data_IF_834115386048
#
_entry.id   IF_834115386048
#
_cell.length_a   1.000
_cell.length_b   1.000
_cell.length_c   1.000
_cell.angle_alpha   90.00
_cell.angle_beta   90.00
_cell.angle_gamma   90.00
#
_symmetry.space_group_name_H-M   'P 1'
#
loop_
_entity.id
_entity.type
_entity.pdbx_description
1 polymer ?
#
# COMPACT_ATOMS: atom_id res chain seq x y z
N UNK A 1 20.74 -46.25 9.45
CA UNK A 1 21.54 -45.05 9.41
C UNK A 1 23.02 -45.21 9.92
N UNK A 2 23.74 -44.39 9.27
CA UNK A 2 24.86 -44.26 9.78
C UNK A 2 25.08 -43.45 11.02
N UNK A 3 26.30 -44.18 11.95
CA UNK A 3 26.32 -43.65 13.81
C UNK A 3 26.99 -41.82 13.25
N UNK A 4 27.51 -41.86 12.31
CA UNK A 4 27.87 -40.24 12.15
C UNK A 4 26.52 -39.12 12.02
N UNK A 5 26.03 -39.24 11.44
CA UNK A 5 24.42 -38.95 11.07
C UNK A 5 23.84 -38.84 12.67
N UNK A 6 23.50 -39.97 13.46
CA UNK A 6 22.60 -40.02 14.65
C UNK A 6 23.62 -38.84 15.80
N UNK A 7 25.11 -39.33 15.94
CA UNK A 7 25.68 -38.55 16.31
C UNK A 7 25.49 -37.00 16.44
N UNK A 8 24.96 -36.09 15.03
CA UNK A 8 25.12 -34.87 14.79
C UNK A 8 23.86 -34.25 15.30
N UNK A 9 22.84 -35.12 15.51
CA UNK A 9 21.24 -35.21 15.72
C UNK A 9 20.65 -35.34 17.09
N UNK A 10 21.88 -36.00 17.98
CA UNK A 10 21.57 -36.11 19.64
C UNK A 10 21.17 -35.33 20.47
N UNK A 11 22.16 -33.77 20.07
CA UNK A 11 21.50 -32.66 20.64
C UNK A 11 19.89 -32.15 20.41
N UNK A 12 19.99 -31.99 18.76
CA UNK A 12 18.32 -31.67 18.53
C UNK A 12 17.21 -32.64 18.54
N UNK A 13 17.58 -34.13 19.45
CA UNK A 13 16.93 -34.96 19.95
C UNK A 13 16.41 -34.45 21.56
N UNK A 14 17.64 -33.66 22.32
CA UNK A 14 17.64 -33.48 23.45
C UNK A 14 16.37 -32.24 23.56
N UNK A 15 17.04 -31.46 22.94
CA UNK A 15 16.54 -30.27 22.68
C UNK A 15 15.03 -30.40 21.59
N UNK A 16 14.50 -31.65 21.38
CA UNK A 16 12.98 -31.67 21.12
C UNK A 16 12.63 -31.06 19.76
N UNK A 17 13.15 -30.75 18.75
CA UNK A 17 13.47 -30.51 17.74
C UNK A 17 13.49 -30.98 16.42
N UNK A 18 13.33 -32.39 16.62
CA UNK A 18 13.23 -33.57 15.48
C UNK A 18 11.87 -33.81 15.25
N UNK A 19 11.75 -33.81 13.89
CA UNK A 19 10.30 -34.34 13.28
C UNK A 19 9.52 -35.71 14.33
N UNK A 20 8.89 -36.13 13.93
CA UNK A 20 8.36 -37.28 14.44
C UNK A 20 9.39 -38.72 14.08
N UNK A 21 8.82 -38.47 12.34
CA UNK A 21 9.65 -39.90 11.41
C UNK A 21 11.58 -39.86 11.74
N UNK A 22 12.28 -38.42 12.06
CA UNK A 22 13.06 -38.49 12.66
C UNK A 22 13.95 -39.08 13.52
N UNK A 23 12.95 -38.60 14.84
CA UNK A 23 13.01 -39.00 16.19
C UNK A 23 12.94 -40.52 16.54
N UNK A 24 11.79 -41.29 15.52
CA UNK A 24 11.56 -43.05 15.46
C UNK A 24 13.02 -43.24 14.80
N UNK A 25 13.71 -42.98 13.92
CA UNK A 25 14.52 -43.58 13.39
C UNK A 25 16.19 -43.48 14.02
N UNK A 26 15.84 -42.34 15.09
CA UNK A 26 17.07 -42.45 15.81
C UNK A 26 16.74 -42.94 16.75
N UNK A 27 15.39 -43.12 17.29
CA UNK A 27 15.42 -44.34 18.61
C UNK A 27 15.84 -45.34 18.06
N UNK A 28 15.20 -46.06 17.14
CA UNK A 28 15.30 -47.44 16.66
C UNK A 28 16.54 -47.78 16.52
N UNK A 29 18.28 -46.90 15.59
CA UNK A 29 19.13 -47.12 16.10
C UNK A 29 20.15 -46.61 17.32
N UNK A 30 19.51 -46.06 18.11
CA UNK A 30 19.73 -46.01 19.42
C UNK A 30 19.59 -47.50 19.98
N UNK A 31 18.26 -48.80 20.09
CA UNK A 31 18.06 -49.65 20.25
C UNK A 31 19.04 -50.77 19.94
N UNK A 32 19.70 -50.51 18.35
CA UNK A 32 20.50 -51.57 17.86
C UNK A 32 22.03 -51.16 18.12
N UNK A 33 22.21 -49.87 18.34
CA UNK A 33 23.97 -49.28 18.42
C UNK A 33 24.20 -49.13 19.73
N UNK A 34 24.69 -50.01 20.66
CA UNK A 34 25.75 -49.60 22.06
C UNK A 34 26.44 -48.41 22.05
N UNK A 35 27.01 -48.15 20.86
CA UNK A 35 28.03 -46.95 20.78
C UNK A 35 27.50 -45.59 20.92
N UNK A 36 26.48 -45.74 19.86
CA UNK A 36 25.59 -44.11 19.56
C UNK A 36 24.55 -43.86 21.06
N UNK A 37 24.24 -45.24 21.40
CA UNK A 37 23.49 -45.23 23.21
C UNK A 37 24.25 -44.50 24.40
N UNK A 38 25.49 -45.15 24.20
CA UNK A 38 26.58 -44.64 24.88
C UNK A 38 26.62 -42.80 24.94
N UNK A 39 26.83 -42.64 24.01
CA UNK A 39 27.06 -40.93 23.55
C UNK A 39 25.38 -40.35 23.59
N UNK A 40 24.49 -40.79 23.87
CA UNK A 40 23.17 -40.18 24.58
C UNK A 40 22.98 -39.91 25.64
N UNK A 41 23.65 -41.15 26.58
CA UNK A 41 24.17 -41.36 28.15
C UNK A 41 24.93 -40.07 28.41
N UNK A 42 26.02 -40.20 27.89
CA UNK A 42 26.76 -39.10 28.44
C UNK A 42 26.50 -37.24 27.70
N UNK A 43 25.70 -37.37 26.56
CA UNK A 43 25.56 -35.91 26.43
C UNK A 43 24.07 -36.03 27.24
N UNK A 44 23.32 -36.45 27.70
CA UNK A 44 22.26 -36.20 28.85
C UNK A 44 22.92 -35.88 30.75
N UNK A 45 23.52 -36.78 30.60
CA UNK A 45 24.23 -36.33 32.17
C UNK A 45 24.60 -35.03 31.88
N UNK A 46 25.61 -34.78 30.71
CA UNK A 46 26.00 -33.04 30.64
C UNK A 46 24.89 -31.87 30.56
N UNK A 47 24.01 -32.49 29.85
CA UNK A 47 22.59 -31.77 29.77
C UNK A 47 22.10 -31.63 31.06
N UNK A 48 22.19 -32.31 32.00
CA UNK A 48 20.89 -32.82 33.43
C UNK A 48 22.27 -31.77 34.42
N UNK A 49 23.09 -31.82 34.48
CA UNK A 49 24.10 -31.11 35.32
C UNK A 49 23.97 -29.09 35.12
N UNK A 50 23.70 -29.35 33.90
CA UNK A 50 23.34 -27.65 33.70
C UNK A 50 21.68 -27.43 34.39
N UNK A 51 21.08 -28.09 34.73
CA UNK A 51 19.92 -27.67 35.25
C UNK A 51 20.16 -27.73 36.44
N UNK A 52 21.71 -27.42 37.27
CA UNK A 52 21.54 -27.59 38.51
C UNK A 52 21.77 -25.81 38.64
N UNK A 53 21.93 -24.94 37.68
CA UNK A 53 22.15 -23.93 37.44
C UNK A 53 21.33 -23.22 38.16
N UNK A 54 21.36 -22.74 39.35
CA UNK A 54 20.22 -21.84 39.59
C UNK A 54 19.61 -20.72 38.88
N UNK A 55 18.30 -20.79 38.57
CA UNK A 55 17.56 -19.58 37.52
C UNK A 55 17.84 -18.35 38.12
N UNK A 56 18.45 -17.39 36.93
CA UNK A 56 18.97 -16.10 37.42
C UNK A 56 17.87 -15.54 37.87
N UNK A 57 17.88 -14.83 39.08
CA UNK A 57 16.63 -14.46 39.69
C UNK A 57 16.70 -13.22 38.72
N UNK A 58 15.24 -12.61 38.12
CA UNK A 58 15.15 -11.77 37.11
C UNK A 58 15.23 -10.28 38.50
N UNK A 59 14.88 -8.89 37.44
CA UNK A 59 14.99 -7.73 38.39
C UNK A 59 13.36 -8.03 38.62
N UNK A 60 12.87 -7.28 39.85
CA UNK A 60 11.73 -6.96 40.54
C UNK A 60 11.17 -5.62 39.64
N UNK A 61 10.14 -5.98 38.14
CA UNK A 61 9.88 -5.31 37.01
C UNK A 61 10.28 -5.66 35.32
N UNK A 62 10.89 -6.90 35.72
CA UNK A 62 11.80 -7.33 33.89
C UNK A 62 10.44 -7.21 33.36
N UNK A 63 9.46 -8.35 33.38
CA UNK A 63 7.99 -8.54 33.02
C UNK A 63 7.60 -7.17 32.53
N UNK A 64 7.28 -6.55 33.50
CA UNK A 64 6.48 -5.14 33.39
C UNK A 64 7.26 -4.33 32.43
N UNK A 65 8.24 -4.38 32.45
CA UNK A 65 9.70 -3.25 31.52
C UNK A 65 9.09 -4.01 29.91
N UNK A 66 9.68 -5.84 29.97
CA UNK A 66 9.92 -6.37 28.33
C UNK A 66 8.05 -6.05 28.14
N UNK A 67 7.35 -6.26 28.50
CA UNK A 67 6.09 -6.04 27.90
C UNK A 67 5.68 -4.48 27.31
N UNK A 68 5.81 -3.86 28.34
CA UNK A 68 5.79 -2.38 28.19
C UNK A 68 6.80 -2.17 26.41
N UNK A 69 7.71 -2.69 26.31
CA UNK A 69 8.37 -2.53 25.15
C UNK A 69 8.16 -3.07 24.03
N UNK A 70 7.19 -4.56 24.10
CA UNK A 70 6.79 -5.23 22.92
C UNK A 70 5.32 -4.00 22.58
N UNK A 71 4.39 -3.94 23.48
CA UNK A 71 3.46 -2.33 23.29
C UNK A 71 3.46 -1.84 22.51
N UNK A 72 4.88 -1.02 23.21
CA UNK A 72 5.39 0.27 22.11
C UNK A 72 5.43 -0.04 20.81
N UNK A 73 6.34 -1.00 20.16
CA UNK A 73 6.58 -1.07 19.07
C UNK A 73 5.84 -2.46 18.41
N UNK A 74 4.36 -2.55 18.75
CA UNK A 74 2.96 -2.41 18.16
C UNK A 74 2.17 -1.07 18.03
N UNK A 75 2.15 -0.15 18.76
CA UNK A 75 1.74 0.77 19.02
C UNK A 75 2.34 2.08 18.15
N UNK A 76 3.57 2.42 18.02
CA UNK A 76 4.48 2.85 16.83
C UNK A 76 4.14 2.48 15.24
N UNK A 77 3.34 1.39 15.04
CA UNK A 77 2.86 1.11 13.71
C UNK A 77 1.59 1.42 13.60
N UNK A 78 1.15 2.77 14.47
CA UNK A 78 -0.35 3.14 13.62
C UNK A 78 -0.28 4.65 13.00
N UNK A 79 -0.05 5.00 11.93
CA UNK A 79 -1.20 4.30 10.93
C UNK A 79 -0.10 4.33 9.88
N UNK A 80 -0.26 2.98 9.19
CA UNK A 80 0.33 2.30 7.79
C UNK A 80 -0.68 2.93 6.90
N UNK A 81 -1.10 3.90 6.22
CA UNK A 81 -1.89 3.61 5.46
C UNK A 81 -2.41 2.50 4.21
N UNK A 82 -1.43 1.72 4.12
CA UNK A 82 -0.97 0.35 3.55
C UNK A 82 -1.89 -0.58 4.02
N UNK A 83 -2.19 -0.66 5.28
CA UNK A 83 -2.85 -1.66 5.92
C UNK A 83 -4.27 -1.39 5.83
N UNK A 84 -4.81 -0.01 5.61
CA UNK A 84 -6.07 0.28 5.67
C UNK A 84 -6.70 -0.66 3.76
N UNK A 85 -5.40 0.15 2.97
CA UNK A 85 -5.22 -0.55 1.28
C UNK A 85 -5.83 -1.87 1.49
N UNK A 86 -4.58 -3.02 2.64
CA UNK A 86 -5.03 -4.23 2.56
C UNK A 86 -6.35 -4.91 3.16
N UNK A 87 -7.48 -3.95 3.87
CA UNK A 87 -8.18 -4.76 4.35
C UNK A 87 -9.20 -4.25 3.76
N UNK A 88 -9.55 -3.89 2.21
CA UNK A 88 -10.72 -2.78 1.54
C UNK A 88 -9.79 -4.11 0.00
N UNK A 89 -9.32 -4.77 0.43
CA UNK A 89 -8.85 -5.72 -1.11
C UNK A 89 -9.96 -6.89 -1.11
N UNK A 90 -10.91 -6.98 -0.78
CA UNK A 90 -11.88 -7.69 -1.22
C UNK A 90 -13.28 -7.14 -1.96
N UNK A 91 -13.17 -5.62 -2.08
CA UNK A 91 -14.08 -5.30 -2.47
C UNK A 91 -14.39 -5.11 -3.97
N UNK A 92 -15.78 -5.59 -4.94
CA UNK A 92 -15.26 -5.76 -6.47
C UNK A 92 -14.62 -4.35 -7.33
N UNK A 93 -14.01 -4.24 -7.79
CA UNK A 93 -13.58 -2.94 -8.43
C UNK A 93 -14.87 -1.69 -9.01
N UNK A 94 -16.27 -2.21 -9.40
CA UNK A 94 -16.94 -1.30 -9.80
C UNK A 94 -17.32 -0.50 -8.63
N UNK A 95 -17.36 -1.14 -7.17
CA UNK A 95 -18.40 -0.14 -6.24
C UNK A 95 -16.72 0.96 -5.70
N UNK A 96 -15.37 0.47 -5.91
CA UNK A 96 -14.84 1.59 -5.31
C UNK A 96 -14.73 2.68 -7.01
N UNK A 97 -14.77 2.54 -7.58
CA UNK A 97 -14.78 3.24 -8.67
C UNK A 97 -16.50 4.20 -8.74
N UNK A 98 -17.26 3.60 -8.48
CA UNK A 98 -18.61 4.71 -7.93
C UNK A 98 -18.30 5.62 -7.12
N UNK A 99 -17.66 5.65 -5.71
CA UNK A 99 -17.56 5.76 -4.07
C UNK A 99 -16.66 7.39 -4.80
N UNK A 100 -15.33 6.62 -5.54
CA UNK A 100 -14.64 7.58 -6.13
C UNK A 100 -15.07 9.02 -6.84
N UNK A 101 -16.08 8.02 -7.85
CA UNK A 101 -16.93 8.85 -8.69
C UNK A 101 -17.70 10.16 -7.81
N UNK A 102 -18.30 9.70 -7.01
CA UNK A 102 -19.52 10.61 -6.34
C UNK A 102 -19.05 11.39 -5.22
N UNK A 103 -17.57 10.80 -4.64
CA UNK A 103 -16.58 12.02 -3.67
C UNK A 103 -16.57 12.87 -5.00
N UNK A 104 -15.75 12.78 -6.21
CA UNK A 104 -15.16 13.47 -7.22
C UNK A 104 -16.17 14.52 -7.49
N UNK A 105 -17.22 14.16 -7.89
CA UNK A 105 -18.73 14.79 -8.66
C UNK A 105 -19.30 15.62 -6.88
N UNK A 106 -19.65 15.16 -5.69
CA UNK A 106 -19.67 15.71 -4.88
C UNK A 106 -18.49 17.15 -4.83
N UNK A 107 -17.10 17.10 -4.33
CA UNK A 107 -15.91 17.25 -4.32
C UNK A 107 -16.30 18.76 -5.07
N UNK A 108 -16.82 17.77 -6.31
CA UNK A 108 -15.96 19.46 -7.16
C UNK A 108 -17.57 20.08 -7.41
N UNK A 109 -18.76 19.96 -7.01
CA UNK A 109 -19.72 20.60 -7.08
C UNK A 109 -19.33 21.87 -5.95
N UNK A 110 -19.06 21.23 -4.72
CA UNK A 110 -18.57 21.81 -3.51
C UNK A 110 -17.26 22.82 -3.75
N UNK A 111 -16.12 22.61 -4.64
CA UNK A 111 -15.53 23.37 -4.87
C UNK A 111 -16.18 24.64 -5.91
N UNK A 112 -16.50 24.27 -6.60
CA UNK A 112 -17.50 25.05 -7.92
C UNK A 112 -18.39 26.22 -7.17
N UNK A 113 -18.75 26.09 -5.89
CA UNK A 113 -19.62 26.73 -4.90
C UNK A 113 -18.54 27.53 -4.64
N UNK A 114 -17.47 27.21 -4.13
CA UNK A 114 -16.59 27.56 -3.80
C UNK A 114 -15.50 28.95 -4.32
N UNK A 115 -15.32 28.58 -5.44
CA UNK A 115 -14.42 29.15 -6.27
C UNK A 115 -15.81 30.50 -7.17
N UNK A 116 -16.68 30.27 -6.80
CA UNK A 116 -17.91 31.35 -7.48
C UNK A 116 -17.33 32.94 -6.59
N UNK A 117 -16.52 32.77 -5.51
CA UNK A 117 -16.50 33.71 -4.91
C UNK A 117 -15.43 34.89 -5.55
N UNK A 118 -14.49 34.68 -6.31
CA UNK A 118 -13.36 34.95 -7.02
C UNK A 118 -13.30 35.33 -8.56
N UNK A 119 -14.58 34.91 -9.54
CA UNK A 119 -14.46 35.39 -10.81
C UNK A 119 -15.81 34.48 -11.69
N UNK A 120 -16.84 35.45 -11.54
CA UNK A 120 -17.58 35.48 -12.46
C UNK A 120 -17.50 37.56 -12.83
N UNK A 121 -16.19 37.73 -13.42
CA UNK A 121 -16.41 39.01 -14.44
C UNK A 121 -15.14 38.61 -15.24
N UNK A 122 -15.31 37.51 -16.38
CA UNK A 122 -14.87 37.66 -18.04
C UNK A 122 -14.92 36.85 -18.13
N UNK A 123 -15.50 36.70 -19.89
CA UNK A 123 -15.78 36.03 -20.80
C UNK A 123 -17.08 35.31 -21.32
N UNK A 124 -18.12 35.77 -21.52
CA UNK A 124 -19.02 35.34 -22.66
C UNK A 124 -18.40 35.35 -23.95
N UNK A 125 -16.97 35.14 -23.76
CA UNK A 125 -16.93 35.23 -25.86
C UNK A 125 -16.17 33.90 -26.36
N UNK A 126 -16.39 33.05 -25.89
CA UNK A 126 -15.89 31.89 -26.13
C UNK A 126 -17.06 30.70 -26.87
N UNK A 127 -18.27 30.73 -26.58
CA UNK A 127 -19.40 30.54 -27.45
C UNK A 127 -20.08 31.54 -28.26
N UNK A 128 -19.67 30.70 -29.75
CA UNK A 128 -20.65 31.24 -31.35
C UNK A 128 -19.49 33.12 -31.30
N UNK A 129 -18.56 32.81 -31.77
CA UNK A 129 -17.96 33.92 -32.50
C UNK A 129 -18.42 34.10 -34.45
N UNK A 130 -19.68 34.01 -33.90
CA UNK A 130 -20.27 33.81 -35.34
C UNK A 130 -21.32 35.05 -35.79
N UNK A 131 -21.44 35.90 -34.37
CA UNK A 131 -22.46 36.67 -34.17
C UNK A 131 -21.53 37.89 -34.25
N UNK A 132 -20.36 37.85 -34.16
CA UNK A 132 -19.42 39.67 -34.07
C UNK A 132 -18.97 39.48 -35.47
N UNK A 133 -19.55 39.56 -36.46
CA UNK A 133 -19.32 40.39 -37.49
C UNK A 133 -19.11 42.04 -37.14
N UNK A 134 -17.82 42.08 -36.58
CA UNK A 134 -16.87 43.50 -36.35
C UNK A 134 -17.38 44.07 -37.63
N UNK A 135 -17.74 45.46 -37.19
CA UNK A 135 -17.51 46.48 -38.77
C UNK A 135 -17.08 46.78 -39.58
N UNK A 136 -17.01 46.08 -41.11
CA UNK A 136 -15.72 46.51 -41.35
C UNK A 136 -15.13 47.17 -41.82
N UNK A 137 -13.74 47.24 -41.98
CA UNK A 137 -12.97 48.22 -41.78
C UNK A 137 -12.96 49.18 -42.98
N UNK A 138 -13.16 50.44 -42.99
CA UNK A 138 -14.17 51.79 -44.57
C UNK A 138 -13.01 51.65 -45.67
N UNK A 139 -11.78 50.72 -45.28
CA UNK A 139 -10.66 50.57 -46.26
C UNK A 139 -10.92 48.95 -47.13
N UNK A 140 -11.86 48.33 -46.71
CA UNK A 140 -12.34 47.33 -47.18
C UNK A 140 -12.45 47.37 -49.20
N UNK A 141 -11.95 46.38 -49.48
CA UNK A 141 -11.72 45.91 -51.12
C UNK A 141 -13.83 46.05 -51.25
N UNK A 142 -14.53 45.50 -50.72
CA UNK A 142 -15.96 45.39 -50.54
C UNK A 142 -16.23 46.78 -49.81
N UNK A 143 -16.00 47.49 -49.34
CA UNK A 143 -16.47 48.77 -49.19
C UNK A 143 -16.45 49.95 -50.72
N UNK A 144 -15.46 49.47 -50.89
CA UNK A 144 -15.27 50.58 -52.26
C UNK A 144 -15.94 50.00 -53.41
N UNK A 145 -16.28 48.10 -53.28
CA UNK A 145 -17.44 47.96 -54.19
C UNK A 145 -18.72 48.37 -54.32
N UNK A 146 -19.37 48.29 -52.89
CA UNK A 146 -20.55 49.02 -52.44
C UNK A 146 -20.75 50.63 -53.05
N UNK A 147 -19.71 51.12 -52.92
CA UNK A 147 -19.50 52.85 -53.35
C UNK A 147 -19.64 52.84 -54.56
N UNK A 148 -19.12 52.13 -55.43
CA UNK A 148 -19.06 52.27 -56.75
C UNK A 148 -20.31 51.97 -57.06
N UNK A 149 -21.04 51.01 -56.96
CA UNK A 149 -22.39 50.16 -57.80
C UNK A 149 -23.64 51.04 -56.79
N UNK A 150 -23.44 51.68 -55.62
CA UNK A 150 -23.96 52.77 -55.31
C UNK A 150 -24.15 53.74 -55.79
N UNK A 151 -23.02 54.59 -56.66
CA UNK A 151 -22.99 55.70 -57.45
C UNK A 151 -23.45 55.55 -58.86
N UNK A 152 -23.68 53.81 -59.63
CA UNK A 152 -23.91 53.59 -60.59
C UNK A 152 -25.40 53.05 -61.03
N UNK A 153 -26.36 53.20 -59.79
CA UNK A 153 -27.57 53.04 -59.20
C UNK A 153 -28.32 54.83 -59.60
N UNK A 154 -27.88 55.73 -58.97
CA UNK A 154 -27.95 57.13 -59.33
C UNK A 154 -27.87 57.75 -60.53
N UNK A 155 -27.54 57.23 -61.89
CA UNK A 155 -27.23 57.82 -62.64
C UNK A 155 -28.41 57.27 -64.00
N UNK A 156 -29.36 56.19 -63.33
CA UNK A 156 -30.25 55.42 -64.09
C UNK A 156 -31.61 55.56 -63.54
N UNK A 157 -31.86 56.57 -62.85
CA UNK A 157 -32.88 57.10 -62.15
C UNK A 157 -33.72 58.52 -62.76
N UNK A 158 -33.49 59.39 -64.01
CA UNK A 158 -33.70 60.32 -64.58
C UNK A 158 -33.81 60.38 -66.07
#
# INVERSE_FOLDING_TARGET
>A
MECKKIRKRLSALIDGQLNLKEKEEILTHLHQCPGCKNEMEILKRTWDSLAVWQGIKTAENFEFKFWERIKVEEETKRFSLFEIFKRILPIPVPVVAGIIFLIGLLGGIYLNEKLQLGKIKSSSDTMLAVANFEEFPTESLEAAYISLTASENNHNGG
#
